data_IF_823228338751
#
_entry.id   IF_823228338751
#
_cell.length_a   1.000
_cell.length_b   1.000
_cell.length_c   1.000
_cell.angle_alpha   90.00
_cell.angle_beta   90.00
_cell.angle_gamma   90.00
#
_symmetry.space_group_name_H-M   'P 1'
#
loop_
_entity.id
_entity.type
_entity.pdbx_description
1 polymer ?
#
# COMPACT_ATOMS: atom_id res chain seq x y z
N UNK A 1 -10.27 0.96 13.24
CA UNK A 1 -11.18 0.79 11.98
C UNK A 1 -12.94 0.95 12.40
N UNK A 2 -13.53 1.50 12.98
CA UNK A 2 -15.12 1.30 13.61
C UNK A 2 -15.92 1.85 12.71
N UNK A 3 -15.48 2.14 11.26
CA UNK A 3 -16.66 2.23 10.03
C UNK A 3 -16.27 2.76 8.75
N UNK A 4 -15.44 1.35 8.86
CA UNK A 4 -15.14 1.19 7.26
C UNK A 4 -16.12 -0.42 6.41
N UNK A 5 -16.37 -1.14 7.90
CA UNK A 5 -17.41 -2.12 7.18
C UNK A 5 -18.86 -1.80 6.84
N UNK A 6 -19.27 -0.67 7.17
CA UNK A 6 -20.69 -0.07 6.99
C UNK A 6 -20.99 0.82 5.76
N UNK A 7 -19.79 0.48 5.05
CA UNK A 7 -19.84 1.29 3.73
C UNK A 7 -20.08 0.42 2.36
N UNK A 8 -19.89 -1.04 2.69
CA UNK A 8 -19.53 -2.36 1.95
C UNK A 8 -21.02 -2.79 1.81
N UNK A 9 -21.47 -3.34 0.34
CA UNK A 9 -22.73 -3.63 0.40
C UNK A 9 -22.90 -5.00 0.83
N UNK A 10 -24.11 -6.05 1.07
CA UNK A 10 -23.94 -7.47 1.39
C UNK A 10 -23.13 -8.16 0.42
N UNK A 11 -22.79 -9.01 1.22
CA UNK A 11 -21.41 -10.04 0.65
C UNK A 11 -20.57 -9.39 0.14
N UNK A 12 -19.92 -7.97 0.81
CA UNK A 12 -18.85 -7.10 0.42
C UNK A 12 -17.65 -7.91 0.74
N UNK A 13 -16.24 -7.74 0.32
CA UNK A 13 -14.72 -8.23 0.93
C UNK A 13 -14.27 -7.09 1.44
N UNK A 14 -13.81 -6.86 2.89
CA UNK A 14 -12.37 -6.39 3.29
C UNK A 14 -11.21 -6.99 2.78
N UNK A 15 -10.35 -6.31 2.38
CA UNK A 15 -9.12 -7.43 2.29
C UNK A 15 -7.89 -5.88 3.14
N UNK A 16 -7.13 -6.43 5.01
CA UNK A 16 -6.76 -5.88 5.34
C UNK A 16 -5.18 -5.52 4.91
N UNK A 17 -4.42 -4.60 4.41
CA UNK A 17 -2.89 -4.79 4.15
C UNK A 17 -2.30 -4.05 5.13
N UNK A 18 -2.83 -3.53 6.10
CA UNK A 18 -1.92 -2.71 7.00
C UNK A 18 -2.09 -3.59 8.13
N UNK A 19 -0.94 -3.87 9.12
CA UNK A 19 -0.66 -4.16 10.36
C UNK A 19 -0.31 -3.48 11.49
N UNK A 20 -1.61 -3.28 11.97
CA UNK A 20 -1.87 -2.34 13.27
C UNK A 20 -0.78 -3.32 14.37
N UNK A 21 -0.41 -2.39 15.36
CA UNK A 21 0.44 -3.43 16.60
C UNK A 21 -0.90 -3.91 17.57
N UNK A 22 -1.82 -3.09 17.56
CA UNK A 22 -2.82 -3.31 18.28
C UNK A 22 -4.33 -4.17 17.91
N UNK A 23 -3.58 -4.96 16.29
CA UNK A 23 -4.99 -5.95 15.71
C UNK A 23 -5.56 -4.86 15.01
N UNK A 24 -6.83 -5.63 14.35
CA UNK A 24 -7.77 -4.70 13.64
C UNK A 24 -9.12 -5.09 14.34
N UNK A 25 -9.86 -4.12 14.46
CA UNK A 25 -10.82 -4.38 15.28
C UNK A 25 -12.25 -4.06 14.90
N UNK A 26 -13.11 -5.13 14.64
CA UNK A 26 -14.30 -4.91 13.51
C UNK A 26 -15.82 -4.85 14.53
N UNK A 27 -16.53 -4.48 13.62
CA UNK A 27 -18.09 -5.17 14.57
C UNK A 27 -18.63 -6.20 13.87
N UNK A 28 -18.65 -7.01 14.45
CA UNK A 28 -19.36 -8.53 14.54
C UNK A 28 -20.63 -8.65 13.86
N UNK A 29 -21.67 -7.58 14.43
CA UNK A 29 -22.98 -7.48 13.88
C UNK A 29 -23.09 -6.93 12.52
N UNK A 30 -22.65 -5.99 11.94
CA UNK A 30 -22.20 -5.48 10.89
C UNK A 30 -21.38 -6.81 9.77
N UNK A 31 -20.48 -7.49 10.02
CA UNK A 31 -20.05 -8.52 9.84
C UNK A 31 -20.96 -9.76 9.53
N UNK A 32 -21.78 -10.25 10.13
CA UNK A 32 -23.12 -11.12 9.92
C UNK A 32 -24.19 -10.95 9.20
N UNK A 33 -24.81 -9.67 9.73
CA UNK A 33 -25.58 -9.19 9.23
C UNK A 33 -25.86 -8.61 7.80
N UNK A 34 -24.68 -8.68 7.24
CA UNK A 34 -24.18 -8.35 5.87
C UNK A 34 -23.75 -8.86 5.01
N UNK A 35 -23.06 -10.01 5.82
CA UNK A 35 -22.67 -11.32 5.25
C UNK A 35 -21.55 -11.21 4.40
N UNK A 36 -20.37 -10.31 5.42
CA UNK A 36 -19.53 -9.88 4.91
C UNK A 36 -18.09 -10.63 4.98
N UNK A 37 -16.98 -10.71 4.26
CA UNK A 37 -15.80 -11.83 4.25
C UNK A 37 -14.37 -10.60 4.48
N UNK A 38 -13.41 -11.08 5.68
CA UNK A 38 -12.64 -10.20 5.84
C UNK A 38 -11.57 -11.53 5.26
N UNK A 39 -10.78 -10.75 4.17
CA UNK A 39 -9.38 -11.71 3.56
C UNK A 39 -8.21 -10.92 3.93
N UNK A 40 -7.25 -11.51 4.61
CA UNK A 40 -5.78 -11.18 4.63
C UNK A 40 -4.92 -11.33 3.42
N UNK A 41 -4.19 -10.01 3.19
CA UNK A 41 -3.55 -9.99 1.92
C UNK A 41 -1.90 -9.58 2.31
N UNK A 42 -0.66 -9.97 2.06
CA UNK A 42 0.69 -9.54 2.78
C UNK A 42 1.43 -9.10 1.70
N UNK A 43 1.49 -10.31 0.53
CA UNK A 43 2.89 -9.63 -0.34
C UNK A 43 2.13 -11.12 -1.54
N UNK A 44 2.74 -9.96 -2.61
CA UNK A 44 1.99 -10.84 -4.03
C UNK A 44 3.30 -11.98 -4.53
N UNK A 45 3.34 -12.81 -4.95
CA UNK A 45 3.69 -13.95 -5.25
C UNK A 45 4.51 -13.24 -6.65
N UNK A 46 5.70 -13.97 -7.62
CA UNK A 46 6.51 -13.43 -8.26
C UNK A 46 5.29 -13.25 -9.40
N UNK A 47 4.76 -14.51 -10.08
CA UNK A 47 3.82 -14.78 -10.97
C UNK A 47 3.05 -13.19 -10.47
N UNK A 48 2.49 -13.05 -10.06
CA UNK A 48 1.15 -12.24 -10.03
C UNK A 48 1.92 -10.91 -9.97
N UNK A 49 2.91 -10.34 -9.40
CA UNK A 49 3.98 -9.19 -9.47
C UNK A 49 4.33 -9.21 -11.02
N UNK A 50 4.61 -10.03 -11.85
CA UNK A 50 4.88 -9.95 -13.40
C UNK A 50 3.74 -9.88 -13.93
N UNK A 51 2.54 -10.11 -14.06
CA UNK A 51 1.20 -9.78 -14.30
C UNK A 51 0.96 -8.13 -13.78
N UNK A 52 0.92 -7.90 -12.62
CA UNK A 52 0.94 -6.24 -12.27
C UNK A 52 1.37 -5.57 -13.10
N UNK A 53 3.12 -5.97 -13.28
CA UNK A 53 3.86 -4.50 -14.06
C UNK A 53 3.56 -4.69 -15.42
N UNK A 54 2.74 -5.73 -16.19
CA UNK A 54 2.22 -5.74 -17.28
C UNK A 54 1.07 -5.11 -17.63
N UNK A 55 0.26 -5.00 -16.56
CA UNK A 55 -1.00 -4.19 -16.66
C UNK A 55 -0.21 -2.64 -15.48
N UNK A 56 0.24 -2.17 -15.08
CA UNK A 56 0.95 -1.06 -15.16
C UNK A 56 1.41 -0.63 -16.05
N UNK A 57 2.32 -1.20 -16.93
CA UNK A 57 2.62 -0.49 -18.12
C UNK A 57 2.03 0.07 -19.13
N UNK A 58 1.14 -1.17 -19.08
CA UNK A 58 -0.32 -0.92 -19.95
C UNK A 58 -0.74 0.41 -20.12
N UNK A 59 -1.38 0.68 -18.86
CA UNK A 59 -2.35 1.78 -18.57
C UNK A 59 -1.38 3.31 -17.86
N UNK A 60 -0.19 2.51 -18.04
CA UNK A 60 0.57 4.26 -17.83
C UNK A 60 0.42 4.71 -15.90
N UNK A 61 0.29 3.61 -15.34
CA UNK A 61 -0.09 3.95 -14.13
C UNK A 61 1.18 4.16 -12.76
N UNK A 62 1.32 5.45 -12.30
CA UNK A 62 2.41 5.87 -11.88
C UNK A 62 2.31 6.11 -10.81
N UNK A 63 3.40 6.11 -9.39
CA UNK A 63 3.03 6.77 -7.98
C UNK A 63 4.17 8.04 -7.91
N UNK A 64 3.74 8.64 -7.12
CA UNK A 64 4.36 10.03 -6.77
C UNK A 64 5.82 9.27 -6.32
N UNK A 65 6.89 9.82 -6.51
CA UNK A 65 8.44 9.14 -6.39
C UNK A 65 8.99 10.59 -5.80
N UNK A 66 9.54 10.29 -4.61
CA UNK A 66 10.23 11.52 -4.41
C UNK A 66 11.66 10.64 -3.95
N UNK A 67 12.78 10.99 -5.44
CA UNK A 67 14.03 10.45 -5.42
C UNK A 67 15.04 10.95 -4.52
N UNK A 68 15.54 10.17 -3.29
CA UNK A 68 16.81 11.00 -2.55
C UNK A 68 18.11 9.95 -2.65
N UNK A 69 19.06 10.64 -2.53
CA UNK A 69 20.61 10.47 -3.13
C UNK A 69 21.48 9.20 -1.83
N UNK A 70 22.37 8.90 -1.79
CA UNK A 70 22.72 8.36 -1.03
C UNK A 70 23.18 9.17 -0.09
N UNK A 71 23.81 10.02 0.13
CA UNK A 71 24.14 11.31 0.73
C UNK A 71 23.10 11.62 1.62
N UNK A 72 21.69 11.61 1.08
CA UNK A 72 20.63 11.99 1.95
C UNK A 72 20.18 10.76 2.74
N UNK A 73 20.52 9.29 2.66
CA UNK A 73 20.21 8.87 3.32
C UNK A 73 20.20 8.37 4.86
N UNK A 74 20.89 9.31 5.41
CA UNK A 74 21.14 9.50 6.81
C UNK A 74 19.38 10.28 7.45
N UNK A 75 18.99 11.17 6.44
CA UNK A 75 17.83 11.83 6.55
C UNK A 75 16.42 10.80 6.69
N UNK A 76 16.96 9.59 5.69
CA UNK A 76 15.47 8.93 5.19
C UNK A 76 14.45 8.36 6.62
N UNK A 77 15.04 8.37 7.93
CA UNK A 77 13.81 7.77 8.46
C UNK A 77 13.08 9.04 8.91
N UNK A 78 13.55 10.01 9.17
CA UNK A 78 12.74 11.10 9.50
C UNK A 78 11.99 11.64 8.59
N UNK A 79 12.82 11.30 7.24
CA UNK A 79 11.57 11.70 6.11
C UNK A 79 10.36 10.98 5.63
N UNK A 80 10.94 9.69 6.14
CA UNK A 80 9.64 8.48 6.11
C UNK A 80 8.72 8.96 7.43
N UNK A 81 9.06 9.42 8.49
CA UNK A 81 8.05 9.42 9.69
C UNK A 81 7.14 10.58 9.69
N UNK A 82 7.80 12.00 8.86
CA UNK A 82 7.34 12.96 8.39
C UNK A 82 5.32 12.74 7.74
N UNK A 83 4.53 13.20 8.53
CA UNK A 83 3.33 12.69 8.55
C UNK A 83 2.54 13.43 7.21
N UNK A 84 3.52 14.09 6.55
CA UNK A 84 2.92 15.22 5.19
C UNK A 84 3.83 14.24 4.28
N UNK A 85 4.71 13.15 4.55
CA UNK A 85 5.21 12.15 2.89
C UNK A 85 4.04 11.85 2.42
N UNK A 86 3.86 12.50 0.99
CA UNK A 86 3.13 11.59 0.16
C UNK A 86 3.79 10.99 -1.18
N UNK A 87 3.66 9.80 -1.03
CA UNK A 87 3.88 8.90 -2.09
C UNK A 87 4.68 8.06 -1.67
N UNK A 88 6.16 7.41 -2.46
CA UNK A 88 7.48 6.71 -2.20
C UNK A 88 8.19 7.53 -2.02
N UNK A 89 9.61 7.05 -1.24
CA UNK A 89 10.71 7.60 -0.95
C UNK A 89 11.76 6.33 -1.73
N UNK A 90 12.44 6.64 -2.90
CA UNK A 90 13.60 5.94 -3.95
C UNK A 90 14.39 6.25 -3.37
N UNK A 91 15.41 5.32 -3.48
CA UNK A 91 16.75 5.40 -3.56
C UNK A 91 17.47 5.17 -4.23
N UNK A 92 18.54 6.92 -5.40
CA UNK A 92 18.85 6.83 -6.11
C UNK A 92 20.02 5.74 -5.88
N UNK A 93 20.35 4.44 -6.66
CA UNK A 93 22.04 3.82 -6.86
C UNK A 93 22.39 4.08 -8.08
N UNK A 94 23.53 4.86 -8.20
CA UNK A 94 24.57 4.84 -9.43
C UNK A 94 24.58 5.82 -10.20
N UNK A 95 24.93 6.87 -10.43
CA UNK A 95 25.65 7.88 -11.20
C UNK A 95 25.64 7.38 -12.23
N UNK A 96 24.62 7.04 -13.16
CA UNK A 96 24.87 6.83 -14.93
C UNK A 96 23.66 7.56 -15.49
N UNK A 97 24.08 9.04 -15.80
CA UNK A 97 22.88 9.48 -16.94
C UNK A 97 21.50 10.24 -16.21
N UNK A 98 20.63 10.92 -17.31
CA UNK A 98 19.41 11.37 -16.68
C UNK A 98 18.43 10.52 -17.91
N UNK A 99 17.78 9.63 -17.03
CA UNK A 99 16.06 9.51 -17.87
C UNK A 99 15.06 8.48 -17.17
N UNK A 100 14.49 9.07 -16.70
CA UNK A 100 13.31 8.22 -16.13
C UNK A 100 12.34 9.59 -15.60
#
# INVERSE_FOLDING_TARGET
>A
MPGSLNILRVHGAVVPVGLPVGGIKFDAFTLIFSELVIKGWLVATRPQVEDFTKVVAKFGIKNRVTTVTIDEAPKLPDMYMDPHLKGRLVLKFGSFGPTC
#
